data_IF_900578212556
#
_entry.id   IF_900578212556
#
_cell.length_a   1.000
_cell.length_b   1.000
_cell.length_c   1.000
_cell.angle_alpha   90.00
_cell.angle_beta   90.00
_cell.angle_gamma   90.00
#
_symmetry.space_group_name_H-M   'P 1'
#
loop_
_entity.id
_entity.type
_entity.pdbx_description
1 polymer ?
#
# COMPACT_ATOMS: atom_id res chain seq x y z
N UNK A 1 -13.21 12.80 0.71
CA UNK A 1 -11.92 11.94 0.07
C UNK A 1 -11.32 13.27 -0.56
N UNK A 2 -11.97 14.38 -1.11
CA UNK A 2 -10.89 15.13 -1.61
C UNK A 2 -10.74 16.17 -0.27
N UNK A 3 -11.55 16.66 0.69
CA UNK A 3 -10.73 17.00 2.05
C UNK A 3 -9.93 16.51 2.68
N UNK A 4 -10.18 14.63 2.76
CA UNK A 4 -8.87 14.32 3.64
C UNK A 4 -7.71 14.31 2.73
N UNK A 5 -7.59 14.43 1.65
CA UNK A 5 -6.48 14.94 0.72
C UNK A 5 -5.75 16.16 0.79
N UNK A 6 -6.56 16.83 1.05
CA UNK A 6 -5.88 18.53 1.44
C UNK A 6 -5.46 18.80 2.77
N UNK A 7 -6.45 17.75 3.71
CA UNK A 7 -5.87 17.96 5.07
C UNK A 7 -4.74 17.38 5.08
N UNK A 8 -4.02 16.05 4.19
CA UNK A 8 -3.41 15.47 4.72
C UNK A 8 -1.83 16.14 4.05
N UNK A 9 -2.43 16.75 2.90
CA UNK A 9 -0.78 17.39 2.31
C UNK A 9 0.36 18.29 3.24
N UNK A 10 -0.08 18.93 4.46
CA UNK A 10 0.68 19.86 5.02
C UNK A 10 0.89 18.78 6.10
N UNK A 11 0.37 18.37 6.64
CA UNK A 11 0.51 17.67 7.70
C UNK A 11 2.13 16.76 8.02
N UNK A 12 2.49 16.21 7.11
CA UNK A 12 3.77 15.42 6.61
C UNK A 12 5.04 16.98 7.28
N UNK A 13 4.97 17.59 6.10
CA UNK A 13 5.65 18.79 5.58
C UNK A 13 5.60 19.50 6.88
N UNK A 14 4.86 20.23 7.38
CA UNK A 14 5.07 20.77 8.53
C UNK A 14 5.11 19.76 9.94
N UNK A 15 4.92 19.08 9.49
CA UNK A 15 5.53 18.06 11.42
C UNK A 15 6.89 18.09 11.60
N UNK A 16 7.04 17.52 9.93
CA UNK A 16 8.87 17.24 10.20
C UNK A 16 9.48 18.89 10.53
N UNK A 17 9.42 20.30 9.31
CA UNK A 17 9.79 21.22 9.96
C UNK A 17 9.73 21.84 11.21
N UNK A 18 8.39 21.69 12.22
CA UNK A 18 8.19 22.16 13.05
C UNK A 18 8.92 21.64 14.59
N UNK A 19 9.36 20.33 14.42
CA UNK A 19 10.26 19.08 14.74
C UNK A 19 11.92 19.56 14.58
N UNK A 20 12.19 19.95 13.68
CA UNK A 20 13.59 20.22 13.56
C UNK A 20 13.80 21.87 13.73
N UNK A 21 13.07 22.72 13.61
CA UNK A 21 13.50 23.92 14.41
C UNK A 21 13.41 23.67 16.00
N UNK A 22 12.19 23.53 16.26
CA UNK A 22 12.05 23.42 17.88
C UNK A 22 12.96 22.37 18.41
N UNK A 23 13.21 21.19 17.99
CA UNK A 23 14.47 20.56 19.10
C UNK A 23 16.43 20.47 18.62
N UNK A 24 16.79 19.95 19.56
CA UNK A 24 18.21 20.20 18.76
C UNK A 24 18.52 18.79 17.87
N UNK A 25 19.41 20.13 16.60
CA UNK A 25 19.67 18.85 15.79
C UNK A 25 20.23 17.60 16.08
N UNK A 26 21.10 17.28 16.80
CA UNK A 26 20.94 16.02 17.53
C UNK A 26 19.99 14.80 17.72
N UNK A 27 18.98 15.58 17.95
CA UNK A 27 17.78 14.84 18.40
C UNK A 27 16.25 14.79 17.54
N UNK A 28 16.85 15.88 16.33
CA UNK A 28 15.86 15.85 15.28
C UNK A 28 15.75 14.48 14.61
N UNK A 29 16.69 13.53 14.20
CA UNK A 29 16.78 12.74 13.61
C UNK A 29 15.81 11.24 14.65
N UNK A 30 15.81 11.12 15.49
CA UNK A 30 14.97 10.43 16.75
C UNK A 30 13.34 10.50 16.45
N UNK A 31 12.91 11.99 16.85
CA UNK A 31 11.89 12.87 16.52
C UNK A 31 10.81 12.27 15.11
N UNK A 32 12.11 12.56 14.23
CA UNK A 32 11.27 12.23 12.70
C UNK A 32 11.53 10.88 12.52
N UNK A 33 12.36 10.07 12.92
CA UNK A 33 12.22 8.68 13.28
C UNK A 33 10.95 8.58 13.74
N UNK A 34 10.30 8.31 15.25
CA UNK A 34 8.68 8.79 15.93
C UNK A 34 7.66 8.68 14.88
N UNK A 35 7.85 9.87 14.29
CA UNK A 35 6.76 10.55 13.69
C UNK A 35 6.56 9.68 12.46
N UNK A 36 7.74 9.11 11.58
CA UNK A 36 7.32 7.83 10.70
C UNK A 36 6.93 6.57 11.03
N UNK A 37 7.94 6.34 12.37
CA UNK A 37 7.26 5.07 12.80
C UNK A 37 5.92 5.08 13.58
N UNK A 38 5.23 6.00 13.81
CA UNK A 38 3.84 5.91 14.27
C UNK A 38 2.49 6.06 12.86
N UNK A 39 3.73 6.81 11.67
CA UNK A 39 2.87 6.52 10.58
C UNK A 39 2.47 5.30 10.25
N UNK A 40 3.38 4.25 10.04
CA UNK A 40 3.48 3.35 9.66
C UNK A 40 2.78 1.80 10.66
N UNK A 41 2.44 2.50 11.94
CA UNK A 41 1.61 1.94 12.65
C UNK A 41 -0.06 2.17 12.37
N UNK A 42 -0.46 3.22 12.02
CA UNK A 42 -1.39 3.61 11.67
C UNK A 42 -2.27 2.23 10.54
N UNK A 43 -2.23 2.06 9.75
CA UNK A 43 -2.77 0.50 8.90
C UNK A 43 -3.07 -0.05 9.84
N UNK A 44 -2.24 -1.00 10.58
CA UNK A 44 -1.79 -2.07 11.56
C UNK A 44 -3.07 -2.02 12.04
N UNK A 45 -3.49 -0.62 12.84
CA UNK A 45 -4.15 -0.54 13.88
C UNK A 45 -6.22 -0.37 13.19
N UNK A 46 -5.84 0.29 12.32
CA UNK A 46 -7.21 0.28 11.22
C UNK A 46 -7.57 -1.10 10.56
N UNK A 47 -6.67 -1.77 10.09
CA UNK A 47 -6.72 -3.50 10.20
C UNK A 47 -7.66 -4.36 10.91
N UNK A 48 -6.29 -3.99 12.37
CA UNK A 48 -7.39 -4.52 13.52
C UNK A 48 -9.00 -4.18 13.93
N UNK A 49 -9.28 -2.80 13.91
CA UNK A 49 -10.15 -2.27 14.02
C UNK A 49 -11.41 -2.94 13.60
N UNK A 50 -10.53 -2.42 12.34
CA UNK A 50 -12.00 -2.97 10.81
C UNK A 50 -12.50 -4.53 11.24
N UNK A 51 -11.42 -5.25 11.37
CA UNK A 51 -11.58 -6.75 11.37
C UNK A 51 -13.17 -6.63 12.86
N UNK A 52 -12.67 -6.06 13.93
CA UNK A 52 -13.70 -6.23 14.79
C UNK A 52 -15.09 -5.44 14.50
N UNK A 53 -15.13 -4.35 13.80
CA UNK A 53 -16.26 -4.17 13.30
C UNK A 53 -17.21 -4.58 12.19
N UNK A 54 -16.06 -5.55 11.31
CA UNK A 54 -16.62 -6.63 10.28
C UNK A 54 -16.97 -7.46 11.45
N UNK A 55 -16.81 -8.15 11.99
CA UNK A 55 -17.78 -9.09 13.38
C UNK A 55 -18.72 -8.10 13.96
N UNK A 56 -19.64 -7.13 13.92
CA UNK A 56 -20.53 -6.74 14.47
C UNK A 56 -21.52 -5.82 12.55
N UNK A 57 -22.76 -6.74 12.96
CA UNK A 57 -23.69 -6.57 11.93
C UNK A 57 -24.05 -5.49 12.02
N UNK A 58 -24.30 -4.46 10.75
CA UNK A 58 -24.73 -3.14 10.30
C UNK A 58 -25.71 -2.62 11.17
N UNK A 59 -26.56 -3.29 11.60
CA UNK A 59 -27.39 -2.34 12.61
C UNK A 59 -27.07 -2.63 13.99
N UNK A 60 -26.23 -3.26 14.49
CA UNK A 60 -25.72 -3.82 15.70
C UNK A 60 -26.85 -4.60 16.47
N UNK A 61 -27.83 -5.24 15.93
CA UNK A 61 -28.97 -5.24 16.41
C UNK A 61 -28.47 -7.16 16.47
N UNK A 62 -28.67 -7.95 17.40
CA UNK A 62 -29.03 -9.27 17.63
C UNK A 62 -29.47 -10.43 16.16
N UNK A 63 -28.87 -10.72 15.57
CA UNK A 63 -29.19 -11.37 14.56
C UNK A 63 -28.76 -12.73 14.68
N UNK A 64 -29.41 -14.04 14.06
CA UNK A 64 -29.33 -15.18 13.62
C UNK A 64 -28.10 -15.62 12.27
N UNK A 65 -27.62 -14.20 11.72
CA UNK A 65 -26.39 -14.77 10.36
C UNK A 65 -25.50 -14.77 11.40
N UNK A 66 -24.78 -15.96 10.82
CA UNK A 66 -23.44 -15.66 11.33
C UNK A 66 -22.44 -14.93 10.20
N UNK A 67 -21.28 -14.21 10.43
CA UNK A 67 -20.31 -13.81 9.48
C UNK A 67 -20.21 -14.02 8.22
N UNK A 68 -20.18 -15.68 8.10
CA UNK A 68 -19.91 -16.35 7.03
C UNK A 68 -21.35 -16.14 5.62
N UNK A 69 -22.47 -16.09 6.56
CA UNK A 69 -23.16 -15.65 5.74
C UNK A 69 -23.55 -14.14 4.07
N UNK A 70 -23.79 -15.11 3.74
CA UNK A 70 -23.83 -13.99 2.38
C UNK A 70 -24.61 -12.87 2.53
N UNK A 71 -25.04 -12.67 3.08
CA UNK A 71 -26.14 -11.30 3.44
C UNK A 71 -25.41 -10.62 4.64
N UNK A 72 -24.23 -11.32 4.97
CA UNK A 72 -23.79 -10.84 6.03
C UNK A 72 -22.89 -9.38 5.64
N UNK A 73 -23.19 -7.65 6.58
CA UNK A 73 -22.39 -6.87 6.08
C UNK A 73 -22.31 -6.50 7.65
N UNK A 74 -20.78 -6.46 7.60
CA UNK A 74 -20.38 -5.57 8.71
C UNK A 74 -20.64 -4.11 8.77
N UNK A 75 -20.43 -3.43 10.08
CA UNK A 75 -20.65 -2.35 10.63
C UNK A 75 -19.70 -1.17 10.18
N UNK A 76 -18.99 -1.23 8.66
CA UNK A 76 -18.20 -0.35 8.43
C UNK A 76 -18.17 0.71 8.58
N UNK A 77 -19.27 1.33 8.77
CA UNK A 77 -19.49 3.27 9.15
C UNK A 77 -18.88 3.30 10.53
N UNK A 78 -18.69 2.43 11.65
CA UNK A 78 -18.04 2.78 13.04
C UNK A 78 -16.67 2.99 12.93
N UNK A 79 -15.90 2.91 12.04
CA UNK A 79 -14.45 3.07 11.51
C UNK A 79 -14.47 4.68 11.87
N UNK A 80 -15.28 5.49 10.41
CA UNK A 80 -15.48 6.69 10.14
C UNK A 80 -15.87 7.51 11.55
N UNK A 81 -17.01 7.17 12.44
CA UNK A 81 -16.96 7.76 13.46
C UNK A 81 -16.02 7.36 14.91
N UNK A 82 -15.33 6.51 15.01
CA UNK A 82 -14.00 6.03 15.81
C UNK A 82 -12.97 6.86 15.26
N UNK A 83 -12.43 6.99 14.48
CA UNK A 83 -11.51 7.46 13.68
C UNK A 83 -11.77 8.88 14.04
N UNK A 84 -13.39 9.46 13.61
CA UNK A 84 -13.63 10.77 13.55
C UNK A 84 -13.21 11.49 14.77
N UNK A 85 -13.76 10.90 15.74
CA UNK A 85 -13.46 11.45 17.19
C UNK A 85 -12.66 11.39 17.61
N UNK A 86 -11.60 10.17 17.91
CA UNK A 86 -10.32 10.59 17.98
C UNK A 86 -9.52 11.31 17.02
N UNK A 87 -9.80 11.63 16.02
CA UNK A 87 -8.92 13.06 15.17
C UNK A 87 -9.54 14.16 16.11
N UNK A 88 -10.33 14.38 16.29
CA UNK A 88 -11.15 15.73 17.26
C UNK A 88 -10.45 16.07 18.45
N UNK A 89 -10.37 14.65 19.54
CA UNK A 89 -9.73 14.56 20.43
C UNK A 89 -8.56 15.20 20.67
N UNK A 90 -7.27 14.66 18.97
CA UNK A 90 -6.00 14.74 19.11
C UNK A 90 -6.12 16.37 18.26
N UNK A 91 -6.92 16.98 17.69
CA UNK A 91 -7.03 18.48 17.36
C UNK A 91 -6.89 19.48 18.53
N UNK A 92 -7.89 18.52 19.75
CA UNK A 92 -7.72 20.01 20.60
C UNK A 92 -6.23 19.83 21.40
N UNK A 93 -5.34 19.26 21.89
CA UNK A 93 -4.22 19.76 21.94
C UNK A 93 -3.55 20.77 20.95
N UNK A 94 -3.49 20.53 19.84
CA UNK A 94 -3.13 21.47 18.56
C UNK A 94 -3.16 22.96 18.98
N UNK A 95 -4.70 23.28 19.44
CA UNK A 95 -4.73 24.21 19.85
C UNK A 95 -4.63 25.53 20.75
N UNK A 96 -3.83 24.32 21.53
CA UNK A 96 -2.48 24.93 22.82
C UNK A 96 -1.18 24.97 22.27
N UNK A 97 -1.05 25.05 20.79
CA UNK A 97 0.11 25.37 20.19
C UNK A 97 0.55 26.62 19.97
N UNK A 98 1.64 27.57 20.09
CA UNK A 98 1.82 28.88 20.14
C UNK A 98 1.23 29.60 18.63
N UNK A 99 0.42 30.77 18.63
CA UNK A 99 -0.60 31.30 17.48
C UNK A 99 1.08 31.65 16.58
N UNK A 100 2.57 31.87 16.88
CA UNK A 100 3.29 32.01 16.37
C UNK A 100 4.68 31.36 16.97
N UNK A 101 5.63 30.59 15.96
CA UNK A 101 6.23 30.08 16.34
C UNK A 101 7.47 31.19 17.01
N UNK A 102 8.57 31.04 17.84
CA UNK A 102 9.35 32.08 17.79
C UNK A 102 10.50 31.94 16.30
N UNK A 103 10.57 32.56 15.37
CA UNK A 103 11.94 32.80 14.55
C UNK A 103 13.36 32.94 15.66
N UNK A 104 13.49 31.88 15.39
CA UNK A 104 15.09 31.66 15.55
C UNK A 104 15.85 32.96 14.49
N UNK A 105 16.39 33.76 15.29
CA UNK A 105 16.82 35.12 14.89
C UNK A 105 18.00 34.48 14.01
N UNK A 106 17.30 34.40 12.85
CA UNK A 106 18.30 33.78 11.78
C UNK A 106 18.21 36.02 11.05
N UNK A 107 19.41 36.14 10.98
CA UNK A 107 19.96 37.81 10.52
C UNK A 107 19.92 36.99 9.24
N UNK A 108 18.49 37.51 8.80
CA UNK A 108 18.10 37.82 7.31
C UNK A 108 18.29 39.21 6.82
N UNK A 109 19.66 39.03 6.36
CA UNK A 109 19.82 40.79 5.84
C UNK A 109 19.04 41.06 4.59
N UNK A 110 17.38 41.27 4.77
CA UNK A 110 16.85 41.69 3.83
C UNK A 110 15.87 42.48 4.61
N UNK A 111 15.51 43.66 4.61
CA UNK A 111 14.48 44.59 5.32
C UNK A 111 13.68 44.26 4.15
N UNK A 112 12.50 43.59 4.07
CA UNK A 112 11.26 43.23 3.74
C UNK A 112 10.19 43.65 4.14
N UNK A 113 9.83 45.35 3.60
CA UNK A 113 8.27 46.16 3.92
C UNK A 113 7.91 45.52 2.98
N UNK A 114 6.80 45.35 3.12
CA UNK A 114 5.27 44.67 2.45
C UNK A 114 4.17 45.93 2.61
N UNK A 115 4.12 46.52 0.78
CA UNK A 115 2.88 46.61 0.36
C UNK A 115 3.54 45.85 -0.87
N UNK A 116 2.49 44.93 -1.66
CA UNK A 116 1.98 43.86 -3.07
C UNK A 116 2.20 45.24 -4.09
N UNK A 117 2.61 44.44 -5.11
CA UNK A 117 1.78 44.32 -6.67
C UNK A 117 2.39 43.11 -6.96
N UNK A 118 1.57 42.35 -7.55
CA UNK A 118 1.43 40.55 -8.25
C UNK A 118 2.82 40.67 -8.94
N UNK A 119 2.84 41.34 -9.48
CA UNK A 119 4.65 41.90 -10.16
C UNK A 119 5.53 41.44 -9.40
N UNK A 120 5.98 41.29 -8.24
CA UNK A 120 7.08 41.61 -7.59
C UNK A 120 6.91 40.11 -7.20
N UNK A 121 5.56 39.37 -7.08
CA UNK A 121 5.41 37.89 -6.51
C UNK A 121 5.81 36.95 -7.81
N UNK A 122 5.98 37.74 -8.73
CA UNK A 122 5.86 36.94 -10.23
C UNK A 122 7.44 37.10 -10.57
N UNK A 123 7.72 38.29 -9.95
CA UNK A 123 9.57 38.17 -10.03
C UNK A 123 10.43 37.78 -8.85
N UNK A 124 9.65 36.81 -7.76
CA UNK A 124 10.26 36.13 -7.03
C UNK A 124 9.85 34.43 -6.92
N UNK A 125 8.90 34.59 -7.69
CA UNK A 125 8.01 33.33 -8.05
C UNK A 125 8.86 32.78 -9.02
N UNK A 126 8.80 33.11 -9.91
CA UNK A 126 9.58 33.26 -11.38
C UNK A 126 11.70 32.24 -11.30
N UNK A 127 12.04 33.12 -10.62
CA UNK A 127 13.10 32.51 -10.58
C UNK A 127 13.60 31.49 -9.21
N UNK A 128 12.18 31.50 -8.02
CA UNK A 128 12.56 30.15 -7.50
C UNK A 128 12.13 28.94 -8.15
N UNK A 129 10.70 29.42 -8.96
CA UNK A 129 10.42 27.82 -10.10
C UNK A 129 11.57 27.55 -11.33
N UNK A 130 12.28 28.30 -11.39
CA UNK A 130 13.21 27.96 -12.30
C UNK A 130 14.52 27.12 -11.84
N UNK A 131 14.96 28.06 -10.76
CA UNK A 131 15.65 27.29 -9.22
C UNK A 131 15.40 25.85 -9.20
N UNK A 132 14.24 25.45 -9.21
CA UNK A 132 13.31 24.17 -8.86
C UNK A 132 13.33 23.90 -10.13
N UNK A 133 13.00 24.21 -11.13
CA UNK A 133 13.34 23.27 -12.13
C UNK A 133 14.78 22.63 -12.79
N UNK A 134 15.65 23.32 -12.29
CA UNK A 134 17.17 22.83 -12.75
C UNK A 134 17.27 22.04 -11.64
N UNK A 135 16.97 22.39 -10.45
CA UNK A 135 17.44 21.21 -9.26
C UNK A 135 16.24 19.85 -9.58
N UNK A 136 15.46 19.89 -10.25
CA UNK A 136 14.57 18.71 -10.48
C UNK A 136 15.93 18.10 -11.72
N UNK A 137 15.96 18.99 -12.59
CA UNK A 137 17.15 18.67 -13.94
C UNK A 137 17.89 17.76 -13.51
N UNK A 138 18.90 18.52 -12.71
CA UNK A 138 19.84 18.41 -12.22
C UNK A 138 19.92 16.29 -11.45
N UNK A 139 18.80 16.83 -11.00
CA UNK A 139 18.23 15.17 -9.87
C UNK A 139 17.75 13.81 -11.11
N UNK A 140 16.91 14.32 -12.32
CA UNK A 140 16.85 13.22 -13.06
C UNK A 140 18.22 12.97 -14.21
N UNK A 141 19.06 13.62 -13.88
CA UNK A 141 20.44 13.35 -15.18
C UNK A 141 21.41 12.74 -13.51
N UNK A 142 21.47 12.65 -12.60
CA UNK A 142 21.85 11.50 -11.87
C UNK A 142 21.79 10.38 -12.22
N UNK A 143 22.37 9.41 -13.02
CA UNK A 143 21.81 8.38 -13.22
C UNK A 143 21.43 7.07 -11.88
N UNK A 144 22.00 6.90 -11.25
CA UNK A 144 22.46 6.50 -10.14
C UNK A 144 20.82 6.64 -9.00
N UNK A 145 21.45 8.36 -9.01
CA UNK A 145 19.10 8.72 -8.32
C UNK A 145 18.08 8.30 -9.17
N UNK A 146 17.88 8.25 -10.35
CA UNK A 146 17.31 7.78 -10.99
C UNK A 146 16.63 6.07 -11.19
N UNK A 147 17.96 5.50 -11.12
CA UNK A 147 17.61 3.89 -10.94
C UNK A 147 17.04 3.58 -9.59
N UNK A 148 17.44 4.22 -8.68
CA UNK A 148 16.65 4.21 -7.37
C UNK A 148 15.84 5.11 -7.03
N UNK A 149 15.28 5.85 -7.90
CA UNK A 149 14.56 6.40 -7.91
C UNK A 149 12.82 5.72 -8.55
N UNK A 150 13.10 4.59 -9.90
CA UNK A 150 12.42 3.60 -10.86
C UNK A 150 12.37 2.75 -9.78
N UNK A 151 13.65 1.91 -9.15
CA UNK A 151 13.26 1.07 -7.79
C UNK A 151 12.45 0.98 -6.88
N UNK A 152 12.36 2.32 -6.51
CA UNK A 152 11.59 2.50 -4.97
C UNK A 152 9.81 3.03 -5.63
N UNK A 153 9.81 3.49 -6.95
CA UNK A 153 8.45 3.32 -7.68
C UNK A 153 7.94 2.35 -7.13
N UNK A 154 8.57 1.44 -8.19
CA UNK A 154 8.28 -0.40 -8.58
C UNK A 154 7.72 -1.02 -7.26
N UNK A 155 8.40 -0.56 -6.20
CA UNK A 155 8.18 -1.26 -4.73
C UNK A 155 7.42 -0.85 -4.06
N UNK A 156 7.14 0.41 -4.12
CA UNK A 156 5.35 0.88 -3.39
C UNK A 156 4.62 0.13 -4.13
N UNK A 157 4.65 0.80 -5.69
CA UNK A 157 3.26 -0.15 -6.97
C UNK A 157 3.04 -1.26 -6.20
N UNK A 158 3.88 -2.51 -5.72
CA UNK A 158 3.93 -3.19 -5.26
C UNK A 158 3.37 -3.82 -3.66
N UNK A 159 3.57 -2.19 -3.17
CA UNK A 159 3.23 -2.82 -1.71
C UNK A 159 1.74 -1.78 -1.71
N UNK A 160 1.51 -0.82 -2.20
CA UNK A 160 -0.04 -0.47 -2.16
C UNK A 160 -0.73 -1.05 -2.82
N UNK A 161 -0.54 -1.85 -3.98
CA UNK A 161 -1.39 -2.94 -4.60
C UNK A 161 -1.73 -3.87 -3.65
N UNK A 162 -0.79 -4.76 -3.14
CA UNK A 162 -0.87 -5.44 -2.06
C UNK A 162 -1.49 -5.20 -0.53
N UNK A 163 -1.46 -3.63 0.13
CA UNK A 163 -1.90 -3.25 0.86
C UNK A 163 -3.13 -3.27 0.90
N UNK A 164 -3.99 -2.81 -0.47
CA UNK A 164 -5.12 -2.23 -0.93
C UNK A 164 -6.33 -3.93 -0.64
N UNK A 165 -5.82 -4.85 -1.47
CA UNK A 165 -6.84 -5.87 -1.79
C UNK A 165 -6.43 -7.22 -0.34
N UNK A 166 -5.10 -6.95 -0.22
CA UNK A 166 -4.88 -8.10 0.65
C UNK A 166 -5.54 -8.81 1.36
N UNK A 167 -6.51 -8.17 2.34
CA UNK A 167 -7.76 -8.93 3.19
C UNK A 167 -9.20 -9.35 2.14
N UNK A 168 -9.13 -8.59 0.54
CA UNK A 168 -9.90 -9.32 0.05
C UNK A 168 -9.12 -10.84 -0.36
N UNK A 169 -7.83 -10.47 -1.29
CA UNK A 169 -7.15 -12.09 -1.40
C UNK A 169 -7.45 -13.04 -0.03
N UNK A 170 -7.46 -12.52 0.95
CA UNK A 170 -6.98 -13.78 2.21
C UNK A 170 -8.95 -14.23 1.93
N UNK A 171 -9.63 -13.33 2.03
CA UNK A 171 -11.16 -13.98 1.98
C UNK A 171 -11.08 -14.95 0.66
N UNK A 172 -11.28 -14.64 -0.36
CA UNK A 172 -11.76 -15.23 -1.52
C UNK A 172 -10.46 -16.29 -2.24
N UNK A 173 -9.18 -16.13 -1.60
CA UNK A 173 -8.25 -17.25 -2.11
C UNK A 173 -8.27 -18.54 -0.87
N UNK A 174 -8.54 -18.20 0.51
CA UNK A 174 -8.63 -19.03 1.95
C UNK A 174 -9.71 -19.39 2.33
N UNK A 175 -11.01 -18.46 1.90
CA UNK A 175 -12.48 -18.68 2.25
C UNK A 175 -12.39 -18.18 3.83
N UNK A 176 -11.32 -17.12 3.79
CA UNK A 176 -11.48 -16.44 5.56
C UNK A 176 -12.79 -15.74 5.61
N UNK A 177 -13.71 -15.66 6.95
CA UNK A 177 -14.25 -14.43 6.85
C UNK A 177 -13.50 -12.86 6.75
N UNK A 178 -14.47 -12.25 6.81
CA UNK A 178 -13.77 -10.85 6.37
C UNK A 178 -12.94 -10.31 7.47
N UNK A 179 -13.39 -10.43 8.89
CA UNK A 179 -12.64 -10.20 10.16
C UNK A 179 -11.71 -10.83 10.14
N UNK A 180 -11.78 -11.94 9.83
CA UNK A 180 -10.02 -12.82 10.05
C UNK A 180 -9.41 -12.76 9.28
N UNK A 181 -9.72 -12.39 7.84
CA UNK A 181 -8.89 -11.58 6.81
C UNK A 181 -8.10 -10.57 7.48
N UNK A 182 -9.22 -9.96 8.02
CA UNK A 182 -8.62 -8.24 8.14
C UNK A 182 -7.65 -8.52 9.50
N UNK A 183 -7.89 -9.08 10.59
CA UNK A 183 -7.07 -9.40 11.69
C UNK A 183 -5.58 -10.35 11.06
N UNK A 184 -5.80 -11.69 10.28
CA UNK A 184 -4.50 -11.64 9.43
C UNK A 184 -3.40 -10.48 9.00
N UNK A 185 -4.12 -9.50 8.54
CA UNK A 185 -3.76 -8.87 7.47
C UNK A 185 -3.32 -7.44 8.34
N UNK A 186 -4.05 -6.98 9.85
CA UNK A 186 -2.97 -6.16 10.72
C UNK A 186 -1.41 -6.81 11.56
N UNK A 187 -1.81 -8.47 11.66
CA UNK A 187 -1.00 -9.13 12.32
C UNK A 187 0.73 -9.05 11.53
N UNK A 188 0.35 -9.38 9.76
CA UNK A 188 1.15 -9.27 9.21
C UNK A 188 1.12 -7.71 8.75
N UNK A 189 1.30 -6.81 8.58
CA UNK A 189 1.55 -5.56 8.98
C UNK A 189 2.16 -4.85 9.94
N UNK A 190 1.28 -5.19 11.08
CA UNK A 190 2.44 -5.03 12.38
C UNK A 190 3.54 -5.44 12.50
N UNK A 191 3.57 -7.02 12.47
CA UNK A 191 4.89 -7.73 12.63
C UNK A 191 6.15 -7.54 11.54
N UNK A 192 5.90 -7.16 10.53
CA UNK A 192 6.41 -6.70 9.66
C UNK A 192 7.22 -5.32 9.35
N UNK A 193 5.67 -4.24 8.68
CA UNK A 193 6.36 -3.11 8.81
C UNK A 193 6.74 -2.47 9.52
N UNK A 194 6.09 -2.71 10.97
CA UNK A 194 6.68 -1.78 12.05
C UNK A 194 8.37 -2.37 12.52
N UNK A 195 8.24 -3.86 12.65
CA UNK A 195 9.65 -4.24 13.14
C UNK A 195 10.64 -4.30 11.84
N UNK A 196 10.44 -4.59 10.78
CA UNK A 196 11.10 -4.51 9.56
C UNK A 196 11.43 -3.40 9.44
N UNK A 197 11.07 -1.99 9.63
CA UNK A 197 11.52 -0.24 9.43
C UNK A 197 12.63 -0.24 10.41
N UNK A 198 12.11 -0.46 11.58
CA UNK A 198 13.19 -0.17 12.81
C UNK A 198 14.18 -1.09 12.89
N UNK A 199 14.27 -2.69 13.11
CA UNK A 199 15.37 -3.74 12.62
C UNK A 199 16.12 -3.09 11.24
N UNK A 200 15.72 -2.26 10.40
CA UNK A 200 16.26 -1.51 9.29
C UNK A 200 17.58 -1.04 9.79
N UNK A 201 16.49 0.32 10.17
CA UNK A 201 17.47 1.34 10.49
C UNK A 201 18.38 1.11 12.06
N UNK A 202 18.16 0.07 12.56
CA UNK A 202 18.95 -0.72 14.09
C UNK A 202 20.53 -0.91 12.80
N UNK A 203 20.11 -2.06 12.45
CA UNK A 203 21.20 -2.25 11.20
C UNK A 203 21.90 -1.64 11.21
N UNK A 204 21.45 -0.54 9.94
CA UNK A 204 22.13 0.73 9.07
C UNK A 204 22.92 1.44 10.12
N UNK A 205 22.37 1.84 11.37
CA UNK A 205 23.07 2.23 12.46
C UNK A 205 24.11 2.24 12.89
N UNK A 206 23.71 0.51 13.25
CA UNK A 206 25.13 0.07 14.13
C UNK A 206 25.94 -0.56 13.55
N UNK A 207 25.97 -1.06 12.03
CA UNK A 207 26.84 -1.56 11.27
C UNK A 207 27.87 -0.14 10.70
N UNK A 208 27.54 0.95 10.91
CA UNK A 208 28.31 1.78 10.04
C UNK A 208 27.79 2.13 9.24
N UNK A 209 27.06 1.58 8.50
CA UNK A 209 26.84 1.38 6.86
C UNK A 209 27.45 2.71 5.99
N UNK A 210 28.26 2.36 5.49
CA UNK A 210 28.78 3.46 4.53
C UNK A 210 27.57 3.06 3.03
N UNK A 211 28.01 3.89 2.06
CA UNK A 211 26.87 4.39 1.25
C UNK A 211 26.62 3.05 -0.05
N UNK A 212 27.63 2.23 -0.07
CA UNK A 212 28.85 0.82 -0.63
C UNK A 212 27.45 0.11 -0.12
N UNK A 213 27.75 0.29 1.26
CA UNK A 213 27.76 -1.36 2.13
C UNK A 213 25.80 -1.18 2.18
N UNK A 214 25.43 0.12 2.15
CA UNK A 214 23.88 0.30 2.27
C UNK A 214 23.41 -0.17 0.97
N UNK A 215 23.74 0.21 -0.27
CA UNK A 215 23.32 -0.51 -1.73
C UNK A 215 24.04 -1.92 -1.84
N UNK A 216 25.02 -2.55 -0.94
CA UNK A 216 24.82 -3.88 -1.02
C UNK A 216 23.85 -4.85 -0.45
N UNK A 217 23.44 -4.01 0.61
CA UNK A 217 22.50 -4.91 1.71
C UNK A 217 21.23 -4.74 0.70
N UNK A 218 20.90 -3.14 0.24
CA UNK A 218 19.94 -3.16 -0.42
C UNK A 218 19.69 -4.33 -2.07
N UNK A 219 20.48 -4.51 -2.33
CA UNK A 219 20.77 -5.73 -3.39
C UNK A 219 19.95 -6.66 -2.89
N UNK A 220 20.45 -7.34 -1.21
CA UNK A 220 20.55 -8.82 -0.97
C UNK A 220 19.08 -8.33 -0.18
N UNK A 221 18.60 -7.33 0.06
CA UNK A 221 17.08 -7.48 0.49
C UNK A 221 15.65 -7.34 -0.30
N UNK A 222 16.28 -6.99 -1.43
CA UNK A 222 15.41 -6.70 -2.84
C UNK A 222 15.43 -8.28 -3.45
N UNK A 223 16.45 -9.07 -3.51
CA UNK A 223 16.89 -10.40 -4.27
C UNK A 223 15.97 -11.13 -3.04
N UNK A 224 15.98 -11.35 -1.82
CA UNK A 224 15.30 -11.84 -0.97
C UNK A 224 13.54 -11.15 -1.59
N UNK A 225 13.39 -10.29 -0.95
CA UNK A 225 11.76 -10.00 -1.21
C UNK A 225 11.11 -10.66 -2.99
N UNK A 226 12.09 -10.16 -3.54
CA UNK A 226 11.31 -11.04 -4.84
C UNK A 226 11.36 -12.68 -5.16
N UNK A 227 12.63 -13.34 -3.87
CA UNK A 227 12.41 -15.09 -4.18
C UNK A 227 11.09 -14.94 -2.94
N UNK A 228 11.01 -14.54 -2.11
CA UNK A 228 9.83 -14.81 -1.74
C UNK A 228 8.12 -14.48 -2.21
N UNK A 229 8.55 -12.71 -3.08
CA UNK A 229 6.85 -12.79 -3.62
C UNK A 229 6.76 -14.26 -4.88
N UNK A 230 7.78 -14.86 -5.38
CA UNK A 230 8.02 -15.87 -6.30
C UNK A 230 6.93 -17.29 -5.52
N UNK A 231 7.72 -17.18 -4.35
CA UNK A 231 7.16 -18.26 -3.36
C UNK A 231 5.87 -18.51 -2.87
N UNK A 232 4.87 -17.10 -3.04
CA UNK A 232 3.59 -16.90 -2.41
C UNK A 232 2.86 -17.22 -3.69
N UNK A 233 3.56 -17.73 -4.91
CA UNK A 233 2.60 -18.72 -5.85
C UNK A 233 2.37 -19.62 -5.59
N UNK A 234 2.97 -20.75 -4.65
CA UNK A 234 3.21 -22.28 -4.39
C UNK A 234 1.81 -22.10 -3.52
N UNK A 235 1.70 -21.07 -2.77
CA UNK A 235 0.87 -21.46 -1.65
C UNK A 235 -0.47 -20.97 -1.97
N UNK A 236 -1.52 -22.14 -2.17
CA UNK A 236 -2.67 -21.34 -3.19
C UNK A 236 -3.61 -22.52 -2.91
N UNK A 237 -5.15 -22.19 -2.86
CA UNK A 237 -5.91 -23.61 -2.63
C UNK A 237 -7.21 -23.60 -4.14
N UNK A 238 -7.91 -24.63 -3.88
CA UNK A 238 -8.06 -24.71 -5.64
C UNK A 238 -9.65 -24.38 -5.30
N UNK A 239 -10.35 -23.86 -6.59
CA UNK A 239 -11.51 -23.28 -6.56
C UNK A 239 -12.94 -24.50 -6.01
N UNK A 240 -13.89 -23.88 -5.17
CA UNK A 240 -14.59 -25.22 -4.26
C UNK A 240 -15.46 -25.16 -5.75
N UNK A 241 -16.09 -26.55 -5.95
CA UNK A 241 -17.23 -26.59 -6.73
C UNK A 241 -18.19 -26.51 -6.52
N UNK A 242 -18.73 -25.73 -7.53
CA UNK A 242 -20.61 -24.74 -6.97
C UNK A 242 -21.52 -25.55 -7.99
N UNK A 243 -22.24 -26.38 -7.38
CA UNK A 243 -23.18 -27.23 -8.31
C UNK A 243 -24.46 -26.49 -8.77
N UNK A 244 -24.91 -27.46 -9.58
CA UNK A 244 -26.44 -27.43 -10.10
C UNK A 244 -26.09 -25.47 -10.78
N UNK A 245 -25.25 -25.61 -11.67
CA UNK A 245 -25.11 -24.07 -12.40
C UNK A 245 -26.08 -23.77 -13.46
N UNK A 246 -26.32 -22.10 -13.57
CA UNK A 246 -27.33 -21.87 -15.35
C UNK A 246 -26.59 -23.30 -16.29
N UNK A 247 -27.21 -23.95 -16.67
CA UNK A 247 -27.44 -24.56 -17.87
C UNK A 247 -26.72 -26.49 -17.69
N UNK A 248 -26.15 -26.95 -16.54
CA UNK A 248 -26.99 -27.90 -16.02
C UNK A 248 -27.97 -28.35 -15.57
N UNK A 249 -28.56 -28.90 -16.65
CA UNK A 249 -30.04 -29.55 -16.31
C UNK A 249 -30.15 -31.17 -15.00
N UNK A 250 -30.62 -30.87 -14.19
CA UNK A 250 -30.67 -31.50 -13.06
C UNK A 250 -31.99 -32.16 -13.20
N UNK A 251 -32.32 -33.38 -12.58
CA UNK A 251 -33.78 -34.33 -12.67
C UNK A 251 -34.35 -33.01 -11.55
N UNK A 252 -33.77 -32.64 -10.20
CA UNK A 252 -34.28 -32.60 -8.78
C UNK A 252 -34.73 -31.39 -8.75
N UNK A 253 -34.62 -30.20 -9.96
CA UNK A 253 -34.78 -28.87 -9.68
C UNK A 253 -35.49 -28.69 -10.93
N UNK A 254 -35.80 -29.67 -12.37
CA UNK A 254 -36.85 -29.61 -13.30
C UNK A 254 -38.04 -28.43 -13.37
N UNK A 255 -38.60 -28.81 -12.03
CA UNK A 255 -40.12 -28.36 -11.32
C UNK A 255 -39.89 -26.08 -11.09
N UNK A 256 -38.47 -26.05 -10.69
CA UNK A 256 -38.51 -24.51 -10.26
C UNK A 256 -37.77 -23.69 -11.73
N UNK A 257 -38.57 -22.98 -12.18
CA UNK A 257 -38.38 -21.95 -12.83
C UNK A 257 -36.90 -20.95 -12.43
N UNK A 258 -36.14 -21.05 -12.43
CA UNK A 258 -34.77 -20.60 -11.51
C UNK A 258 -34.16 -19.38 -12.34
N UNK A 259 -33.91 -18.59 -11.88
CA UNK A 259 -33.25 -17.10 -12.87
C UNK A 259 -32.18 -17.36 -12.73
N UNK A 260 -31.09 -17.44 -13.65
CA UNK A 260 -29.71 -17.34 -13.38
C UNK A 260 -28.67 -16.51 -13.36
N UNK A 261 -29.12 -15.22 -13.15
CA UNK A 261 -28.62 -14.17 -12.80
C UNK A 261 -28.69 -14.22 -11.14
N UNK A 262 -29.40 -14.91 -10.36
CA UNK A 262 -29.26 -14.98 -9.14
C UNK A 262 -28.68 -15.94 -8.05
N UNK A 263 -27.32 -15.57 -8.57
CA UNK A 263 -25.66 -16.70 -7.37
C UNK A 263 -26.34 -16.02 -6.10
N UNK A 264 -26.54 -17.02 -5.40
CA UNK A 264 -26.36 -17.17 -3.64
C UNK A 264 -26.01 -18.35 -3.13
N UNK A 265 -25.25 -18.58 -2.51
CA UNK A 265 -24.71 -19.77 -2.48
C UNK A 265 -24.89 -20.22 -1.34
N UNK A 266 -25.21 -21.86 -1.11
CA UNK A 266 -25.83 -22.44 -0.04
C UNK A 266 -24.97 -23.53 -0.11
N UNK A 267 -24.81 -23.80 1.61
CA UNK A 267 -23.94 -25.37 1.63
C UNK A 267 -25.46 -26.08 2.06
N UNK A 268 -25.30 -27.88 1.31
CA UNK A 268 -26.17 -28.76 1.60
C UNK A 268 -25.68 -29.35 2.62
N UNK A 269 -26.02 -30.12 3.85
CA UNK A 269 -26.02 -30.89 4.78
C UNK A 269 -25.03 -32.29 4.40
N UNK A 270 -25.18 -32.51 2.97
CA UNK A 270 -24.18 -33.28 2.15
C UNK A 270 -22.51 -32.85 2.30
N UNK A 271 -22.64 -31.50 2.39
CA UNK A 271 -21.31 -30.69 2.50
C UNK A 271 -20.67 -30.12 0.66
N UNK A 272 -21.93 -30.16 0.50
CA UNK A 272 -22.09 -29.73 -1.32
C UNK A 272 -22.38 -28.26 -1.40
N UNK A 273 -21.65 -27.30 -2.19
CA UNK A 273 -21.79 -25.70 -2.33
C UNK A 273 -23.10 -25.58 -3.43
N UNK A 274 -24.30 -25.35 -3.60
CA UNK A 274 -25.04 -25.12 -4.76
C UNK A 274 -25.07 -24.00 -5.18
N UNK A 275 -25.31 -23.47 -6.20
CA UNK A 275 -25.30 -22.00 -6.83
C UNK A 275 -26.42 -21.26 -5.97
N UNK A 276 -27.83 -21.59 -5.97
CA UNK A 276 -28.64 -20.99 -5.30
C UNK A 276 -29.83 -21.83 -4.73
N UNK A 277 -30.25 -21.48 -3.30
CA UNK A 277 -31.71 -22.11 -3.01
C UNK A 277 -32.35 -22.74 -3.76
N UNK A 278 -33.22 -21.67 -5.25
CA UNK A 278 -33.86 -22.65 -6.46
C UNK A 278 -33.24 -23.71 -6.73
N UNK A 279 -31.85 -23.67 -7.67
CA UNK A 279 -30.95 -24.52 -7.90
C UNK A 279 -30.64 -25.47 -7.05
N UNK A 280 -31.13 -25.50 -5.92
CA UNK A 280 -31.19 -26.55 -4.93
C UNK A 280 -32.35 -27.57 -4.48
N UNK A 281 -33.55 -26.78 -5.55
CA UNK A 281 -34.55 -26.73 -4.77
C UNK A 281 -34.91 -27.20 -4.24
N UNK A 282 -34.93 -26.03 -2.99
CA UNK A 282 -35.48 -25.68 -1.97
C UNK A 282 -37.07 -24.96 -1.85
N UNK A 283 -37.72 -25.51 -1.18
CA UNK A 283 -39.18 -24.76 -0.95
C UNK A 283 -39.61 -23.88 0.15
N UNK A 284 -38.55 -24.42 1.40
CA UNK A 284 -38.68 -23.32 2.48
C UNK A 284 -37.45 -22.82 2.86
N UNK A 285 -37.62 -21.56 3.32
CA UNK A 285 -36.09 -20.47 4.04
C UNK A 285 -36.88 -20.30 5.25
N UNK A 286 -36.21 -20.57 6.52
CA UNK A 286 -36.65 -20.01 7.73
C UNK A 286 -35.26 -19.56 8.77
N UNK A 287 -35.43 -18.72 9.09
CA UNK A 287 -34.31 -18.32 9.63
C UNK A 287 -32.76 -18.01 9.00
N UNK A 288 -32.76 -18.12 7.87
CA UNK A 288 -31.21 -18.54 7.18
C UNK A 288 -31.07 -19.61 6.95
N UNK A 289 -32.26 -20.97 7.27
CA UNK A 289 -31.88 -22.59 6.34
C UNK A 289 -32.80 -22.79 5.74
N UNK A 290 -32.64 -23.38 4.83
CA UNK A 290 -33.35 -23.88 3.79
C UNK A 290 -33.85 -25.07 3.87
N UNK A 291 -35.25 -25.73 3.97
CA UNK A 291 -35.91 -26.86 3.91
C UNK A 291 -36.36 -27.13 2.79
N UNK A 292 -36.62 -28.54 3.02
CA UNK A 292 -37.12 -29.46 1.89
C UNK A 292 -36.26 -29.26 0.01
N UNK A 293 -34.85 -29.55 0.21
CA UNK A 293 -34.11 -29.17 -0.79
C UNK A 293 -34.10 -30.31 -1.68
N UNK A 294 -34.53 -30.20 -2.58
CA UNK A 294 -34.72 -32.26 -3.60
C UNK A 294 -33.49 -32.36 -3.93
N UNK A 295 -32.23 -31.31 -4.30
CA UNK A 295 -31.56 -31.60 -4.76
C UNK A 295 -30.18 -32.03 -3.44
N UNK A 296 -30.59 -31.79 -2.90
CA UNK A 296 -29.48 -32.37 -1.30
C UNK A 296 -30.14 -33.05 -0.27
N UNK A 297 -28.73 -33.93 -0.20
CA UNK A 297 -28.95 -35.46 0.69
C UNK A 297 -29.04 -34.63 1.89
N UNK A 298 -30.15 -35.09 2.61
CA UNK A 298 -30.93 -34.65 3.62
C UNK A 298 -31.84 -33.52 4.26
N UNK A 299 -32.21 -33.13 2.98
CA UNK A 299 -32.87 -32.40 2.58
C UNK A 299 -32.86 -30.23 3.34
N UNK A 300 -32.12 -30.43 3.71
CA UNK A 300 -31.50 -29.14 4.55
C UNK A 300 -30.16 -28.51 4.19
N UNK A 301 -30.01 -27.37 3.96
CA UNK A 301 -28.91 -26.43 3.44
C UNK A 301 -29.14 -25.11 4.55
N UNK A 302 -28.08 -24.85 4.68
CA UNK A 302 -27.80 -23.23 5.22
C UNK A 302 -27.03 -21.78 4.20
N UNK A 303 -27.34 -21.16 4.03
CA UNK A 303 -26.20 -19.79 3.90
C UNK A 303 -25.16 -19.59 3.55
N UNK A 304 -24.47 -19.61 2.47
CA UNK A 304 -23.08 -19.34 2.52
C UNK A 304 -22.64 -20.59 1.75
N UNK A 305 -21.08 -20.61 1.24
CA UNK A 305 -20.60 -21.89 0.83
C UNK A 305 -20.01 -23.03 1.85
N UNK A 306 -20.19 -23.89 1.54
CA UNK A 306 -19.49 -24.97 2.66
C UNK A 306 -17.92 -24.72 3.13
N UNK A 307 -17.56 -25.56 4.67
CA UNK A 307 -16.44 -25.20 4.79
C UNK A 307 -15.33 -26.28 4.35
N UNK A 308 -14.32 -25.86 3.83
CA UNK A 308 -13.46 -26.71 3.35
C UNK A 308 -11.91 -26.53 3.31
N UNK A 309 -11.34 -27.47 4.06
CA UNK A 309 -9.80 -27.24 4.36
C UNK A 309 -8.23 -27.32 3.44
N UNK A 310 -8.14 -25.46 3.68
CA UNK A 310 -7.11 -25.31 3.21
C UNK A 310 -5.94 -25.47 4.44
N UNK A 311 -4.56 -26.07 3.70
CA UNK A 311 -3.50 -26.27 4.98
C UNK A 311 -2.66 -25.07 4.53
N UNK A 312 -2.51 -24.55 3.06
CA UNK A 312 -2.00 -23.43 2.18
C UNK A 312 -1.66 -22.21 3.02
N UNK A 313 -2.84 -22.04 4.02
CA UNK A 313 -3.17 -20.66 4.26
C UNK A 313 -1.91 -20.12 4.91
N UNK A 314 -1.45 -20.82 6.11
CA UNK A 314 -0.34 -20.64 6.98
C UNK A 314 1.30 -19.85 5.90
N UNK A 315 1.43 -20.76 5.17
CA UNK A 315 2.20 -21.04 4.65
C UNK A 315 2.54 -19.55 3.65
N UNK A 316 0.98 -19.38 3.02
CA UNK A 316 1.21 -18.03 2.46
C UNK A 316 1.37 -16.71 3.13
N UNK A 317 0.97 -16.70 4.46
CA UNK A 317 0.61 -15.81 5.66
C UNK A 317 2.43 -15.61 5.91
N UNK A 318 3.51 -16.46 6.07
CA UNK A 318 4.70 -16.51 6.17
C UNK A 318 5.21 -15.72 5.75
N UNK A 319 5.39 -16.74 4.19
CA UNK A 319 6.02 -16.28 3.07
C UNK A 319 6.02 -14.56 2.47
N UNK A 320 4.07 -14.24 2.31
CA UNK A 320 4.21 -12.78 2.17
C UNK A 320 4.18 -11.73 3.27
N UNK A 321 4.87 -12.47 4.51
CA UNK A 321 5.35 -11.39 5.65
C UNK A 321 7.03 -11.59 5.59
N UNK A 322 7.65 -12.31 5.55
CA UNK A 322 8.83 -12.58 5.35
C UNK A 322 9.06 -11.85 3.72
N UNK A 323 8.48 -11.45 2.89
CA UNK A 323 8.55 -10.97 1.50
C UNK A 323 8.62 -8.93 1.67
N UNK A 324 7.38 -9.04 3.14
CA UNK A 324 7.41 -7.66 3.53
C UNK A 324 8.31 -7.15 4.29
N UNK A 325 8.73 -8.38 5.33
CA UNK A 325 9.86 -7.81 6.27
C UNK A 325 11.50 -7.47 5.47
N UNK A 326 11.20 -8.00 4.44
CA UNK A 326 13.12 -7.67 3.33
C UNK A 326 12.61 -6.18 2.51
N UNK A 327 11.06 -6.14 2.12
CA UNK A 327 11.27 -4.84 1.93
C UNK A 327 11.24 -3.75 2.90
N UNK A 328 10.37 -3.56 3.96
CA UNK A 328 10.44 -3.30 5.17
C UNK A 328 12.25 -2.61 5.95
N UNK A 329 12.78 -3.92 5.97
CA UNK A 329 14.40 -3.72 6.09
C UNK A 329 14.86 -2.96 5.12
N UNK A 330 14.88 -2.86 4.10
CA UNK A 330 15.51 -2.21 3.00
C UNK A 330 14.91 -0.71 2.96
N UNK A 331 14.38 -0.15 3.56
CA UNK A 331 13.92 1.27 3.55
C UNK A 331 14.87 1.83 3.85
N UNK A 332 14.95 1.77 5.35
CA UNK A 332 16.66 3.25 5.87
C UNK A 332 17.43 2.95 4.81
N UNK A 333 18.33 2.05 4.69
CA UNK A 333 19.44 1.70 3.73
C UNK A 333 19.19 2.26 2.33
N UNK A 334 18.03 2.06 1.53
CA UNK A 334 17.63 3.03 0.81
C UNK A 334 17.61 4.72 0.87
N UNK A 335 17.19 4.99 1.93
CA UNK A 335 17.06 6.35 2.33
C UNK A 335 18.71 7.00 2.33
N UNK A 336 19.00 6.26 2.80
CA UNK A 336 20.67 6.59 3.46
C UNK A 336 21.57 6.98 1.54
N UNK A 337 21.01 5.82 0.99
CA UNK A 337 21.83 5.66 -0.45
C UNK A 337 21.13 6.65 -1.16
N UNK A 338 19.84 7.19 -0.92
CA UNK A 338 19.33 8.06 -1.72
C UNK A 338 20.04 9.88 -1.44
N UNK A 339 20.43 10.13 -0.05
CA UNK A 339 20.84 11.23 -0.23
C UNK A 339 22.06 11.61 -0.17
N UNK A 340 23.22 10.66 0.19
CA UNK A 340 24.58 10.29 -0.16
C UNK A 340 24.71 10.42 -1.78
N UNK A 341 24.12 9.85 -2.61
CA UNK A 341 24.57 10.21 -3.90
C UNK A 341 23.82 11.30 -4.52
N UNK A 342 23.94 12.33 -3.95
CA UNK A 342 22.94 13.73 -4.35
C UNK A 342 23.62 15.05 -3.32
N UNK A 343 24.02 15.99 -4.14
CA UNK A 343 24.83 16.96 -3.26
C UNK A 343 24.55 17.69 -2.58
N UNK A 344 24.51 18.17 -1.22
CA UNK A 344 24.36 18.75 0.16
C UNK A 344 23.18 19.54 -0.64
N UNK A 345 23.65 20.92 -1.41
CA UNK A 345 22.19 21.80 -1.86
C UNK A 345 21.02 20.71 -2.30
N UNK A 346 21.34 19.51 -3.17
CA UNK A 346 19.93 19.53 -3.95
C UNK A 346 19.25 17.90 -2.84
N UNK A 347 19.43 17.90 -1.42
CA UNK A 347 19.26 16.70 -0.79
C UNK A 347 17.83 16.86 -0.21
N UNK A 348 17.51 18.10 -0.27
CA UNK A 348 16.04 18.52 0.43
C UNK A 348 15.16 18.33 -0.53
N UNK A 349 15.38 18.66 -2.09
CA UNK A 349 14.83 18.44 -3.46
C UNK A 349 14.37 16.67 -3.74
N UNK A 350 15.96 16.13 -3.92
CA UNK A 350 15.70 14.64 -4.01
C UNK A 350 14.68 13.83 -2.48
N UNK A 351 14.24 14.31 -1.51
CA UNK A 351 13.79 13.72 -0.49
C UNK A 351 12.09 14.37 -0.86
N UNK A 352 11.53 15.31 -1.37
CA UNK A 352 10.83 15.29 -2.09
C UNK A 352 10.00 15.27 -3.12
N UNK A 353 10.93 14.69 -3.90
CA UNK A 353 10.75 13.89 -5.55
C UNK A 353 10.24 12.77 -5.19
N UNK A 354 10.74 11.81 -4.27
CA UNK A 354 10.49 10.58 -4.56
C UNK A 354 8.64 10.75 -3.85
N UNK A 355 8.71 10.92 -2.65
CA UNK A 355 7.14 10.85 -2.33
C UNK A 355 6.08 11.34 -3.30
N UNK A 356 6.62 12.64 -3.80
CA UNK A 356 5.58 12.99 -5.26
C UNK A 356 5.26 12.17 -6.33
N UNK A 357 6.31 11.48 -6.72
CA UNK A 357 6.49 10.19 -7.77
C UNK A 357 5.82 9.17 -7.10
N UNK A 358 6.24 8.94 -5.61
CA UNK A 358 5.18 7.65 -5.40
C UNK A 358 4.02 7.31 -5.07
N UNK A 359 3.29 8.94 -4.82
CA UNK A 359 2.00 9.72 -4.59
C UNK A 359 1.33 9.01 -5.72
N UNK A 360 1.39 9.61 -7.21
CA UNK A 360 0.98 9.50 -8.71
C UNK A 360 1.00 8.00 -9.34
N UNK A 361 2.60 6.87 -9.06
CA UNK A 361 2.71 5.69 -9.77
C UNK A 361 2.45 4.78 -9.15
N UNK A 362 2.71 4.73 -7.49
CA UNK A 362 2.74 3.55 -6.35
C UNK A 362 1.15 4.48 -6.16
N UNK A 363 0.79 4.72 -5.04
CA UNK A 363 -0.06 4.86 -4.54
C UNK A 363 -1.46 4.91 -5.03
N UNK A 364 -1.41 6.11 -6.15
CA UNK A 364 -2.93 6.27 -7.11
C UNK A 364 -3.16 4.96 -8.27
N UNK A 365 -1.83 4.66 -8.77
CA UNK A 365 -1.91 3.63 -9.80
C UNK A 365 -2.32 2.27 -9.50
N UNK A 366 -1.52 2.02 -8.70
CA UNK A 366 -1.57 0.60 -7.96
C UNK A 366 -3.10 0.41 -7.91
N UNK A 367 -3.92 0.88 -7.24
CA UNK A 367 -4.99 0.40 -6.62
C UNK A 367 -5.98 -0.09 -7.88
N UNK A 368 -5.99 1.37 -9.18
CA UNK A 368 -6.64 1.16 -10.04
C UNK A 368 -6.46 -0.52 -10.73
N UNK A 369 -5.33 -0.58 -10.87
CA UNK A 369 -3.83 -1.43 -12.11
C UNK A 369 -4.79 -3.02 -11.39
N UNK A 370 -4.42 -3.02 -9.95
CA UNK A 370 -4.85 -4.32 -9.14
C UNK A 370 -6.76 -4.14 -9.33
N UNK A 371 -7.19 -3.14 -8.98
CA UNK A 371 -8.48 -3.46 -9.03
C UNK A 371 -9.27 -4.24 -10.23
N UNK A 372 -8.54 -3.28 -11.25
CA UNK A 372 -9.59 -3.54 -12.95
C UNK A 372 -8.38 -5.55 -13.18
N UNK A 373 -7.48 -5.30 -12.69
CA UNK A 373 -7.12 -7.26 -12.71
C UNK A 373 -7.81 -8.50 -11.75
N UNK A 374 -8.19 -7.80 -10.73
CA UNK A 374 -9.67 -8.36 -9.90
C UNK A 374 -10.58 -8.21 -11.02
N UNK A 375 -11.06 -7.49 -11.08
CA UNK A 375 -12.84 -7.52 -11.66
C UNK A 375 -12.68 -8.48 -12.62
N UNK A 376 -11.16 -8.66 -13.47
CA UNK A 376 -11.18 -9.50 -14.85
C UNK A 376 -11.31 -10.92 -14.44
N UNK A 377 -10.54 -11.24 -13.11
CA UNK A 377 -11.12 -12.95 -12.83
C UNK A 377 -12.22 -12.86 -12.07
N UNK A 378 -13.61 -11.83 -12.02
CA UNK A 378 -15.02 -12.30 -11.86
C UNK A 378 -15.31 -13.51 -12.89
N UNK A 379 -16.12 -14.22 -12.08
CA UNK A 379 -17.42 -15.16 -13.40
C UNK A 379 -18.70 -14.54 -13.03
N UNK A 380 -18.80 -14.00 -11.83
CA UNK A 380 -20.27 -13.99 -11.59
C UNK A 380 -20.24 -12.44 -11.22
N UNK A 381 -21.30 -11.63 -11.58
CA UNK A 381 -21.31 -9.91 -11.30
C UNK A 381 -22.99 -9.87 -10.48
N UNK A 382 -23.04 -9.43 -9.24
CA UNK A 382 -24.11 -9.07 -9.16
C UNK A 382 -24.60 -7.82 -9.76
N UNK A 383 -25.66 -7.74 -10.28
CA UNK A 383 -26.46 -6.98 -11.78
C UNK A 383 -27.68 -6.29 -10.23
N UNK A 384 -27.69 -5.10 -9.99
CA UNK A 384 -28.45 -4.34 -9.67
C UNK A 384 -29.33 -2.89 -10.77
N UNK A 385 -30.60 -3.09 -11.11
CA UNK A 385 -31.05 -2.16 -12.06
C UNK A 385 -30.20 -1.69 -12.83
N UNK A 386 -29.59 -3.23 -14.01
CA UNK A 386 -28.72 -2.56 -15.09
C UNK A 386 -27.75 -2.13 -14.66
N UNK A 387 -26.86 -1.92 -13.58
CA UNK A 387 -25.59 -1.75 -13.40
C UNK A 387 -24.93 -2.70 -12.63
N UNK A 388 -23.74 -2.51 -12.93
CA UNK A 388 -22.55 -3.80 -12.26
C UNK A 388 -22.13 -3.24 -10.93
N UNK A 389 -22.53 -4.32 -10.13
CA UNK A 389 -22.13 -4.11 -8.63
C UNK A 389 -21.04 -4.77 -8.62
N UNK A 390 -20.77 -5.24 -7.25
CA UNK A 390 -19.84 -6.15 -6.75
C UNK A 390 -19.67 -7.39 -7.60
N UNK A 391 -18.34 -8.37 -7.82
CA UNK A 391 -18.35 -9.40 -8.20
C UNK A 391 -18.53 -10.57 -7.05
N UNK A 392 -19.61 -11.51 -7.34
CA UNK A 392 -20.04 -12.43 -6.53
C UNK A 392 -19.07 -13.60 -6.41
N UNK A 393 -18.88 -14.19 -7.80
CA UNK A 393 -17.64 -15.28 -7.61
C UNK A 393 -16.43 -14.89 -8.58
N UNK A 394 -15.20 -15.25 -8.26
CA UNK A 394 -14.25 -15.54 -8.85
C UNK A 394 -13.26 -16.48 -9.11
N UNK A 395 -12.40 -16.46 -10.38
CA UNK A 395 -11.84 -17.42 -10.46
C UNK A 395 -10.35 -16.97 -10.34
N UNK A 396 -10.31 -18.50 -9.06
CA UNK A 396 -9.11 -18.40 -8.65
C UNK A 396 -7.87 -18.44 -8.74
N UNK A 397 -7.52 -19.03 -10.00
CA UNK A 397 -6.86 -19.41 -10.94
C UNK A 397 -6.05 -17.76 -11.59
N UNK A 398 -6.82 -17.48 -12.18
CA UNK A 398 -6.78 -16.06 -12.76
C UNK A 398 -6.26 -14.59 -11.42
N UNK A 399 -7.49 -15.27 -10.58
CA UNK A 399 -7.02 -13.90 -9.27
C UNK A 399 -5.76 -14.17 -8.99
N UNK A 400 -5.15 -15.65 -8.32
CA UNK A 400 -4.06 -15.54 -7.88
C UNK A 400 -2.88 -15.21 -9.01
N UNK A 401 -3.25 -15.25 -10.59
CA UNK A 401 -2.04 -15.20 -11.41
C UNK A 401 -1.85 -13.80 -11.70
N UNK A 402 -3.41 -12.99 -11.68
CA UNK A 402 -3.16 -11.33 -12.13
C UNK A 402 -2.68 -10.81 -10.24
N UNK A 403 -3.32 -11.00 -9.34
CA UNK A 403 -2.67 -10.48 -8.42
C UNK A 403 -0.93 -10.52 -7.76
N UNK A 404 -0.57 -11.52 -7.89
CA UNK A 404 0.63 -11.75 -7.34
C UNK A 404 2.11 -11.72 -8.77
N UNK A 405 1.28 -11.90 -9.50
CA UNK A 405 1.62 -11.56 -11.27
C UNK A 405 2.53 -9.98 -11.21
N UNK A 406 1.20 -8.81 -10.97
CA UNK A 406 1.84 -7.78 -10.83
C UNK A 406 2.77 -7.20 -9.82
N UNK A 407 2.64 -8.06 -8.66
CA UNK A 407 3.40 -7.81 -7.65
C UNK A 407 4.63 -8.34 -7.37
N UNK A 408 5.12 -9.83 -8.20
CA UNK A 408 6.21 -10.07 -8.98
C UNK A 408 6.88 -9.28 -9.81
N UNK A 409 6.16 -8.53 -11.10
CA UNK A 409 6.50 -7.48 -12.14
C UNK A 409 7.17 -6.29 -11.08
N UNK A 410 6.57 -6.19 -10.26
CA UNK A 410 6.74 -4.67 -9.39
C UNK A 410 8.48 -5.00 -8.88
N UNK A 411 8.39 -6.42 -8.19
CA UNK A 411 9.34 -6.75 -7.34
C UNK A 411 10.71 -7.13 -8.16
N UNK A 412 10.49 -7.47 -9.32
CA UNK A 412 11.10 -7.49 -10.38
C UNK A 412 12.18 -6.99 -10.78
N UNK A 413 10.94 -5.71 -11.45
CA UNK A 413 11.04 -4.13 -11.66
C UNK A 413 12.48 -3.42 -10.35
N UNK A 414 11.96 -3.68 -9.53
CA UNK A 414 13.17 -2.90 -7.91
C UNK A 414 14.07 -3.29 -8.32
N UNK A 415 14.37 -4.82 -8.77
CA UNK A 415 15.74 -5.62 -8.30
C UNK A 415 16.22 -5.49 -9.38
N UNK A 416 15.84 -5.28 -10.49
CA UNK A 416 16.65 -5.17 -12.18
C UNK A 416 17.05 -3.99 -11.86
N UNK A 417 16.40 -2.67 -11.24
CA UNK A 417 16.78 -1.00 -11.20
C UNK A 417 17.92 -1.09 -9.74
N UNK A 418 18.06 -1.84 -8.98
CA UNK A 418 19.16 -2.24 -7.81
C UNK A 418 20.40 -2.34 -8.39
N UNK A 419 19.94 -3.75 -8.87
CA UNK A 419 21.36 -4.49 -9.74
C UNK A 419 22.01 -3.30 -10.83
N UNK A 420 20.67 -2.77 -11.27
CA UNK A 420 21.56 -1.54 -12.75
C UNK A 420 22.37 -0.32 -11.35
N UNK A 421 21.80 -0.07 -10.61
CA UNK A 421 22.23 1.15 -9.52
C UNK A 421 23.22 0.29 -9.00
N UNK A 422 23.99 -0.89 -8.33
CA UNK A 422 24.86 -1.55 -8.34
C UNK A 422 25.52 -1.77 -8.98
N UNK A 423 25.78 -2.08 -10.23
CA UNK A 423 26.73 -2.27 -11.23
C UNK A 423 27.06 -0.32 -11.69
N UNK A 424 26.22 0.54 -11.93
CA UNK A 424 26.93 1.86 -12.15
C UNK A 424 27.47 2.17 -10.75
N UNK A 425 27.31 2.36 -9.88
CA UNK A 425 27.96 2.87 -9.12
C UNK A 425 29.04 1.92 -8.59
N UNK A 426 29.77 0.76 -8.95
CA UNK A 426 30.42 0.42 -8.79
C UNK A 426 31.48 0.73 -10.05
N UNK A 427 31.04 0.54 -11.28
CA UNK A 427 32.03 1.13 -12.60
C UNK A 427 32.52 2.50 -11.92
N UNK A 428 31.40 3.66 -11.74
CA UNK A 428 31.82 5.01 -11.82
C UNK A 428 32.57 5.61 -10.57
N UNK A 429 32.55 4.49 -9.46
CA UNK A 429 33.31 5.22 -8.22
C UNK A 429 32.38 6.03 -7.56
N UNK A 430 31.36 6.50 -8.09
CA UNK A 430 30.67 7.82 -7.30
C UNK A 430 30.10 7.89 -5.72
N UNK A 431 30.51 6.67 -5.54
CA UNK A 431 30.24 6.56 -3.82
C UNK A 431 31.50 6.42 -2.96
N UNK A 432 32.53 6.71 -3.78
CA UNK A 432 34.24 6.56 -2.94
C UNK A 432 34.13 8.15 -2.61
N UNK A 433 34.55 8.31 -1.19
CA UNK A 433 34.35 9.35 -0.22
C UNK A 433 35.59 10.83 -1.38
N UNK A 434 36.81 9.95 -1.73
CA UNK A 434 37.78 10.84 -2.80
C UNK A 434 36.89 11.07 -3.93
N UNK A 435 36.35 10.76 -4.67
CA UNK A 435 35.22 10.83 -6.20
C UNK A 435 34.23 12.13 -5.86
N UNK A 436 33.86 12.36 -4.59
CA UNK A 436 32.60 13.10 -4.77
C UNK A 436 33.09 14.44 -4.57
N UNK A 437 34.52 14.61 -4.29
CA UNK A 437 34.98 15.99 -4.43
C UNK A 437 35.29 16.47 -5.24
N UNK A 438 35.91 15.27 -6.49
CA UNK A 438 36.05 15.83 -7.96
C UNK A 438 35.36 16.15 -8.71
N UNK A 439 34.06 15.25 -8.63
CA UNK A 439 33.25 15.78 -9.62
C UNK A 439 32.25 16.94 -9.10
N UNK A 440 32.35 17.27 -7.55
CA UNK A 440 31.72 18.59 -7.19
C UNK A 440 32.54 19.98 -7.86
N UNK A 441 33.94 19.36 -7.91
CA UNK A 441 34.88 20.30 -8.39
C UNK A 441 34.64 20.51 -10.47
N UNK A 442 34.64 19.77 -10.50
CA UNK A 442 34.29 19.68 -12.76
C UNK A 442 33.08 19.86 -12.28
N UNK A 443 31.94 19.96 -11.74
CA UNK A 443 30.51 20.82 -11.47
C UNK A 443 30.76 22.64 -11.87
N UNK A 444 31.61 22.83 -10.67
CA UNK A 444 31.77 23.75 -10.19
C UNK A 444 32.44 24.41 -11.54
N UNK A 445 33.82 24.32 -12.05
CA UNK A 445 34.19 24.44 -13.51
C UNK A 445 33.54 24.83 -14.15
N UNK A 446 32.81 23.45 -14.65
CA UNK A 446 31.72 23.92 -15.78
C UNK A 446 30.71 25.16 -15.56
N UNK A 447 30.37 25.56 -14.37
CA UNK A 447 29.54 26.62 -14.36
C UNK A 447 30.56 28.34 -14.17
N UNK A 448 31.83 28.15 -14.13
CA UNK A 448 33.04 29.04 -14.04
C UNK A 448 32.96 29.57 -15.79
N UNK A 449 33.00 28.57 -16.77
CA UNK A 449 33.00 28.48 -17.68
C UNK A 449 31.75 29.38 -18.58
N UNK A 450 30.54 28.66 -17.94
CA UNK A 450 29.37 28.89 -18.85
C UNK A 450 28.98 30.54 -17.81
N UNK A 451 29.69 30.99 -17.12
CA UNK A 451 29.42 32.18 -15.99
C UNK A 451 30.57 33.33 -17.05
N UNK A 452 31.59 32.83 -17.75
CA UNK A 452 32.49 34.03 -18.36
C UNK A 452 32.58 34.30 -19.81
N UNK A 453 31.40 32.92 -20.44
CA UNK A 453 30.65 33.38 -21.68
C UNK A 453 29.77 33.84 -21.59
N UNK A 454 28.71 34.55 -20.73
CA UNK A 454 27.54 34.99 -20.50
C UNK A 454 27.59 36.83 -20.17
N UNK A 455 29.41 36.92 -19.96
CA UNK A 455 29.44 38.53 -19.60
C UNK A 455 30.27 39.22 -20.60
N UNK A 456 30.45 38.74 -21.81
CA UNK A 456 30.83 38.98 -23.37
C UNK A 456 30.25 38.76 -24.44
N UNK A 457 28.90 38.99 -24.63
CA UNK A 457 27.88 39.89 -25.56
C UNK A 457 27.24 40.95 -25.47
#
# INVERSE_FOLDING_TARGET
MALQGFGKAPRFSFSVVYVDDNTAKVNTGFYAGTILSSSVLGPAVAFLLGGVFSRMYVTLEATQLTPRHPNWIGAWWLGYIVFGVASLVVAVPLFCFPRKLPRKNVKDTHNLQIPAPLLHLLQVMVPVFLEFLASLYRLLVNPLYVFLLISAVSIIFTAAGNMSFFSKYLERMFHLPVHVANYTTSGVVLCTSCFGTFIGGFLSSRMKMTAKTCLKFLLVMTALCFAFQIMVFIFHCEQPTVHNRPGEENVCNRGCNCRDNSYFPICGDDGRTYYSPCHAGCLQAEHGIYQNCSCVAGGRASGGTCYYSCSHLYGYVVAAGMRNLFMFLGVMPKFVVFIRCVPERDRSMALAVLPLIAAIFGWMLAPIVFGNAIDQACLIWDINCLTRGRCLLYDNNQFRVTFNGYGALGAAGSLVFVVIAYLYARWSRCLEEGVQTVIAHEVEEIKFVVKDSTVNI
#
